data_IF_892430848027
#
_entry.id   IF_892430848027
#
_cell.length_a   1.000
_cell.length_b   1.000
_cell.length_c   1.000
_cell.angle_alpha   90.00
_cell.angle_beta   90.00
_cell.angle_gamma   90.00
#
_symmetry.space_group_name_H-M   'P 1'
#
loop_
_entity.id
_entity.type
_entity.pdbx_description
1 polymer ?
#
# COMPACT_ATOMS: atom_id res chain seq x y z
N UNK A 1 54.52 -11.19 -0.66
CA UNK A 1 53.14 -11.61 -0.33
C UNK A 1 52.82 -10.12 1.07
N UNK A 2 51.71 -10.34 0.98
CA UNK A 2 50.88 -9.56 1.85
C UNK A 2 51.25 -7.70 1.94
N UNK A 3 50.05 -6.96 1.01
CA UNK A 3 49.62 -6.17 1.35
C UNK A 3 48.91 -5.53 0.37
N UNK A 4 47.86 -5.96 -0.51
CA UNK A 4 46.97 -5.60 -1.34
C UNK A 4 45.90 -5.75 -1.46
N UNK A 5 45.33 -6.02 -0.72
CA UNK A 5 43.72 -6.68 -0.45
C UNK A 5 42.74 -5.72 0.49
N UNK A 6 43.41 -4.39 0.97
CA UNK A 6 42.13 -3.88 1.88
C UNK A 6 41.60 -2.66 0.87
N UNK A 7 42.17 -2.31 -0.10
CA UNK A 7 41.55 -0.94 -0.80
C UNK A 7 40.16 -1.43 -1.66
N UNK A 8 40.03 -2.90 -1.98
CA UNK A 8 38.96 -3.18 -2.70
C UNK A 8 37.51 -4.04 -1.57
N UNK A 9 38.11 -4.09 -0.86
CA UNK A 9 36.49 -4.12 0.01
C UNK A 9 35.87 -2.31 0.46
N UNK A 10 36.97 -1.32 0.81
CA UNK A 10 36.65 0.13 1.26
C UNK A 10 36.21 0.41 -0.66
N UNK A 11 36.61 0.12 -1.65
CA UNK A 11 35.67 0.67 -3.30
C UNK A 11 34.71 0.62 -3.31
N UNK A 12 34.29 -0.77 -3.01
CA UNK A 12 32.52 -1.32 -3.19
C UNK A 12 31.81 -0.69 -2.34
N UNK A 13 31.74 0.03 -0.95
CA UNK A 13 31.33 0.80 -0.11
C UNK A 13 31.28 1.74 -0.53
N UNK A 14 32.19 2.74 -1.21
CA UNK A 14 32.18 3.96 -1.09
C UNK A 14 31.84 4.18 -2.47
N UNK A 15 31.12 3.50 -3.51
CA UNK A 15 30.36 3.94 -4.83
C UNK A 15 28.74 3.57 -4.15
N UNK A 16 28.11 3.39 -3.23
CA UNK A 16 27.15 3.94 -2.80
C UNK A 16 26.65 5.04 -1.75
N UNK A 17 27.37 6.20 -1.98
CA UNK A 17 27.43 7.32 -1.34
C UNK A 17 27.38 8.58 -2.02
N UNK A 18 26.95 8.35 -3.66
CA UNK A 18 26.71 9.35 -4.44
C UNK A 18 24.92 9.64 -4.79
N UNK A 19 25.07 11.17 -4.19
CA UNK A 19 24.13 11.91 -4.41
C UNK A 19 22.92 11.89 -3.68
N UNK A 20 22.47 12.78 -2.99
CA UNK A 20 20.92 12.14 -2.81
C UNK A 20 20.39 12.42 -3.87
N UNK A 21 19.95 11.97 -4.66
CA UNK A 21 18.68 11.63 -5.53
C UNK A 21 17.60 11.51 -5.11
N UNK A 22 16.82 12.29 -5.04
CA UNK A 22 15.06 12.46 -4.64
C UNK A 22 14.75 10.76 -4.51
N UNK A 23 14.73 10.59 -2.52
CA UNK A 23 14.57 10.05 -2.33
C UNK A 23 13.01 9.48 -2.17
N UNK A 24 11.69 9.05 -2.48
CA UNK A 24 10.49 8.79 -2.72
C UNK A 24 9.68 7.75 -1.88
N UNK A 25 7.92 7.65 -2.20
CA UNK A 25 7.28 6.25 -1.90
C UNK A 25 7.13 4.92 -2.82
N UNK A 26 6.67 3.47 -2.18
CA UNK A 26 6.25 2.34 -2.79
C UNK A 26 4.31 2.72 -2.44
N UNK A 27 3.69 4.01 -2.88
CA UNK A 27 2.39 3.84 -3.45
C UNK A 27 1.79 2.91 -2.29
N UNK A 28 0.72 2.25 -2.72
CA UNK A 28 -0.08 1.36 -1.40
C UNK A 28 0.16 -0.34 -1.40
N UNK A 29 1.95 -0.35 -2.09
CA UNK A 29 2.32 -1.58 -1.80
C UNK A 29 2.36 -2.00 -0.30
N UNK A 30 2.20 -3.14 -0.07
CA UNK A 30 2.83 -3.77 1.35
C UNK A 30 3.66 -4.97 1.24
N UNK A 31 4.72 -5.09 1.64
CA UNK A 31 5.62 -5.89 1.57
C UNK A 31 5.90 -6.90 2.58
N UNK A 32 5.18 -6.85 3.81
CA UNK A 32 5.57 -7.30 5.08
C UNK A 32 4.74 -8.37 5.45
N UNK A 33 5.21 -9.72 4.65
CA UNK A 33 4.19 -11.06 4.10
C UNK A 33 4.84 -12.28 4.98
N UNK A 34 6.16 -11.64 5.70
CA UNK A 34 7.11 -12.83 6.68
C UNK A 34 7.97 -11.83 7.55
N UNK A 35 8.32 -12.42 8.92
CA UNK A 35 8.74 -11.88 10.10
C UNK A 35 10.36 -12.14 9.38
N UNK A 36 10.33 -13.37 8.96
CA UNK A 36 12.18 -13.32 8.89
C UNK A 36 12.62 -12.30 7.28
N UNK A 37 11.49 -11.88 6.53
CA UNK A 37 11.86 -11.31 5.46
C UNK A 37 12.10 -9.84 6.18
N UNK A 38 10.73 -9.27 6.60
CA UNK A 38 10.67 -8.06 7.53
C UNK A 38 12.40 -8.00 7.92
N UNK A 39 12.65 -8.67 9.11
CA UNK A 39 14.07 -8.64 10.20
C UNK A 39 15.15 -8.14 8.83
N UNK A 40 15.01 -8.47 7.72
CA UNK A 40 16.25 -8.61 6.78
C UNK A 40 15.43 -7.14 5.99
N UNK A 41 14.80 -5.95 6.05
CA UNK A 41 14.44 -5.29 4.99
C UNK A 41 13.51 -6.13 3.98
N UNK A 42 12.79 -7.19 4.06
CA UNK A 42 12.42 -7.85 3.44
C UNK A 42 13.10 -8.19 1.81
N UNK A 43 14.56 -8.06 2.20
CA UNK A 43 15.76 -8.85 1.35
C UNK A 43 15.44 -10.34 1.20
N UNK A 44 14.81 -10.91 -0.08
CA UNK A 44 14.32 -12.03 0.05
C UNK A 44 14.46 -13.01 -1.37
N UNK A 45 14.75 -12.07 -2.38
CA UNK A 45 14.20 -12.46 -3.38
C UNK A 45 15.86 -13.39 -4.44
N UNK A 46 17.00 -13.50 -3.65
CA UNK A 46 18.06 -14.54 -3.95
C UNK A 46 18.52 -15.65 -2.86
N UNK A 47 17.61 -14.72 -1.88
CA UNK A 47 17.91 -16.30 -0.62
C UNK A 47 16.19 -15.96 -0.10
N UNK A 48 15.63 -17.48 -0.14
CA UNK A 48 14.63 -17.78 0.66
C UNK A 48 14.68 -17.56 2.34
N UNK A 49 13.68 -17.02 2.68
CA UNK A 49 13.56 -17.96 4.59
C UNK A 49 13.10 -18.84 4.40
N UNK A 50 13.12 -19.67 5.57
CA UNK A 50 12.97 -21.15 5.64
C UNK A 50 11.16 -21.56 5.73
N UNK A 51 10.61 -20.28 5.29
CA UNK A 51 9.20 -20.29 5.09
C UNK A 51 8.80 -20.52 4.05
N UNK A 52 6.89 -20.37 3.96
CA UNK A 52 6.71 -20.57 2.71
C UNK A 52 6.41 -19.05 1.86
N UNK A 53 6.95 -17.75 2.64
CA UNK A 53 6.81 -17.09 2.12
C UNK A 53 7.59 -16.55 0.55
N UNK A 54 8.41 -17.47 0.19
CA UNK A 54 9.08 -17.39 -1.05
C UNK A 54 8.18 -17.64 -2.47
N UNK A 55 6.84 -17.55 -2.11
CA UNK A 55 5.71 -17.78 -2.98
C UNK A 55 5.69 -16.20 -3.34
N UNK A 56 5.69 -15.27 -2.40
CA UNK A 56 5.95 -13.93 -2.91
C UNK A 56 7.42 -13.25 -3.49
N UNK A 57 8.08 -12.95 -2.34
CA UNK A 57 9.62 -12.88 -2.73
C UNK A 57 10.11 -13.30 -4.27
N UNK A 58 9.90 -14.76 -3.92
CA UNK A 58 10.41 -15.17 -5.33
C UNK A 58 10.37 -16.61 -5.42
N UNK A 59 9.11 -16.99 -6.04
CA UNK A 59 8.69 -18.25 -6.20
C UNK A 59 9.36 -19.60 -6.63
N UNK A 60 10.69 -19.29 -7.41
CA UNK A 60 11.95 -20.33 -7.38
C UNK A 60 12.31 -20.70 -5.92
N UNK A 61 12.46 -20.05 -4.88
CA UNK A 61 13.04 -20.09 -3.98
C UNK A 61 12.01 -21.21 -3.02
N UNK A 62 11.07 -21.42 -3.66
CA UNK A 62 10.26 -22.80 -2.70
C UNK A 62 10.88 -24.18 -2.90
N UNK A 63 11.41 -24.12 -4.47
CA UNK A 63 12.57 -25.14 -4.73
C UNK A 63 13.23 -25.64 -3.90
N UNK A 64 13.38 -25.26 -2.94
CA UNK A 64 14.01 -25.72 -1.17
C UNK A 64 13.61 -27.24 -0.27
N UNK A 65 12.24 -27.11 -0.58
CA UNK A 65 11.67 -28.07 0.46
C UNK A 65 11.87 -29.70 -0.37
N UNK A 66 12.55 -29.98 0.66
CA UNK A 66 12.73 -31.80 0.32
C UNK A 66 11.61 -32.75 -0.02
N UNK A 67 11.86 -34.26 -0.39
CA UNK A 67 10.62 -34.85 -0.74
C UNK A 67 9.88 -35.38 0.10
N UNK A 68 9.00 -35.20 0.76
CA UNK A 68 8.02 -35.45 1.51
C UNK A 68 7.84 -34.66 2.85
N UNK A 69 8.25 -33.50 2.83
CA UNK A 69 8.33 -32.36 3.21
C UNK A 69 6.98 -31.71 2.84
N UNK A 70 5.91 -31.56 3.91
CA UNK A 70 5.16 -30.27 4.37
C UNK A 70 5.52 -29.64 5.27
N UNK A 71 5.20 -28.10 4.58
CA UNK A 71 5.51 -27.05 5.64
C UNK A 71 4.38 -26.35 5.46
N UNK A 72 3.69 -25.93 6.96
CA UNK A 72 2.76 -24.56 6.80
C UNK A 72 3.37 -23.35 7.55
N UNK A 73 3.34 -22.62 7.37
CA UNK A 73 3.89 -21.45 7.89
C UNK A 73 2.21 -20.28 8.28
N UNK A 74 2.45 -19.87 9.33
CA UNK A 74 1.18 -19.01 9.97
C UNK A 74 1.51 -17.85 10.49
N UNK A 75 1.51 -16.61 9.94
CA UNK A 75 1.85 -15.14 11.05
C UNK A 75 1.25 -14.23 10.39
N UNK A 76 1.80 -13.02 10.58
CA UNK A 76 1.23 -11.64 10.22
C UNK A 76 2.41 -10.68 10.51
N UNK A 77 1.50 -9.03 10.13
CA UNK A 77 2.41 -7.89 10.40
C UNK A 77 0.99 -7.22 10.91
N UNK A 78 1.36 -6.57 12.00
CA UNK A 78 0.63 -5.40 12.76
C UNK A 78 1.37 -3.78 12.48
N UNK A 79 0.30 -3.24 11.39
CA UNK A 79 0.89 -2.11 11.19
C UNK A 79 -0.05 -0.74 11.90
N UNK A 80 0.90 -0.23 12.65
CA UNK A 80 0.48 1.27 13.65
C UNK A 80 1.03 2.43 13.10
N UNK A 81 0.22 2.71 12.07
CA UNK A 81 0.77 4.55 11.58
C UNK A 81 0.03 5.17 12.24
N UNK A 82 0.96 7.04 11.94
CA UNK A 82 0.59 7.51 12.53
C UNK A 82 0.96 8.79 11.90
N UNK A 83 0.05 9.85 11.72
CA UNK A 83 0.45 10.62 11.23
C UNK A 83 -0.90 11.83 11.21
N UNK A 84 -0.65 13.07 10.21
CA UNK A 84 -1.87 14.23 10.30
C UNK A 84 -1.12 14.95 9.27
N UNK A 85 -1.78 16.26 9.11
CA UNK A 85 -1.96 16.89 8.02
C UNK A 85 -2.13 18.75 8.96
N UNK A 86 -0.92 19.43 8.75
CA UNK A 86 -0.75 20.88 8.96
C UNK A 86 -0.81 21.67 8.04
N UNK A 87 -2.05 23.17 7.99
CA UNK A 87 -2.51 23.82 7.05
C UNK A 87 -1.09 24.97 7.20
N UNK A 88 -1.12 25.66 6.11
CA UNK A 88 0.13 26.69 6.36
C UNK A 88 -0.15 27.93 6.93
N UNK A 89 -1.64 28.32 6.62
CA UNK A 89 -1.99 29.68 6.48
C UNK A 89 -2.82 29.96 8.01
N UNK A 90 -3.02 29.09 8.55
CA UNK A 90 -4.34 28.66 9.75
C UNK A 90 -3.74 28.19 10.95
N UNK A 91 -2.76 27.13 10.65
CA UNK A 91 -1.51 26.41 11.54
C UNK A 91 -2.36 25.35 11.95
N UNK A 92 -3.90 25.02 11.34
CA UNK A 92 -4.59 24.21 11.87
C UNK A 92 -4.29 22.28 11.64
N UNK A 93 -4.66 21.71 12.64
CA UNK A 93 -4.18 20.38 12.09
C UNK A 93 -5.65 19.30 12.27
N UNK A 94 -4.97 18.27 11.14
CA UNK A 94 -5.92 17.41 11.33
C UNK A 94 -4.60 15.92 11.62
N UNK A 95 -4.88 15.41 12.45
CA UNK A 95 -4.35 13.88 12.31
C UNK A 95 -5.15 12.99 12.20
N UNK A 96 -4.50 11.60 12.06
CA UNK A 96 -5.38 10.39 11.82
C UNK A 96 -5.64 9.62 12.90
N UNK A 97 -6.83 9.25 12.61
CA UNK A 97 -7.76 8.33 13.71
C UNK A 97 -6.29 6.82 13.93
N UNK A 98 -5.15 6.55 14.90
CA UNK A 98 -4.95 6.21 14.50
C UNK A 98 -5.50 4.49 15.25
N UNK A 99 -4.63 3.82 14.05
CA UNK A 99 -5.45 2.65 14.24
C UNK A 99 -4.15 0.94 13.75
N UNK A 100 -4.36 -0.21 14.64
CA UNK A 100 -3.58 -1.22 13.89
C UNK A 100 -4.17 -1.89 12.67
N UNK A 101 -3.39 -2.12 11.84
CA UNK A 101 -3.86 -2.72 10.97
C UNK A 101 -3.24 -4.54 10.42
N UNK A 102 -4.19 -5.51 10.84
CA UNK A 102 -3.19 -6.74 10.59
C UNK A 102 -3.47 -7.01 9.29
N UNK A 103 -1.73 -7.46 8.50
CA UNK A 103 -1.75 -7.82 7.71
C UNK A 103 -1.60 -9.77 7.55
N UNK A 104 -2.36 -10.68 7.63
CA UNK A 104 -2.15 -11.64 7.57
C UNK A 104 -1.35 -12.31 6.33
N UNK A 105 -0.64 -13.53 6.90
CA UNK A 105 0.06 -14.20 5.84
C UNK A 105 0.15 -15.39 6.28
N UNK A 106 -0.38 -16.51 5.23
CA UNK A 106 -0.67 -18.15 5.49
C UNK A 106 0.14 -18.89 4.16
N UNK A 107 1.04 -19.94 4.61
CA UNK A 107 1.42 -20.69 3.45
C UNK A 107 1.42 -22.09 4.04
N UNK A 108 1.25 -23.03 2.75
CA UNK A 108 1.37 -24.52 3.04
C UNK A 108 1.89 -24.68 1.60
N UNK A 109 3.34 -25.58 1.55
CA UNK A 109 3.62 -26.22 0.65
C UNK A 109 3.84 -27.58 0.78
N UNK A 110 4.25 -28.39 -0.61
CA UNK A 110 4.78 -29.57 -0.06
C UNK A 110 6.01 -30.08 -1.44
N UNK A 111 6.95 -30.99 -0.74
CA UNK A 111 8.26 -31.56 -1.69
C UNK A 111 7.52 -32.79 -2.51
N UNK A 112 6.91 -32.68 -3.33
CA UNK A 112 6.51 -33.46 -4.35
C UNK A 112 7.99 -34.75 -4.59
N UNK A 113 8.83 -34.32 -4.83
CA UNK A 113 10.25 -34.99 -5.17
C UNK A 113 11.76 -34.01 -4.81
N UNK A 114 12.53 -34.51 -5.00
CA UNK A 114 13.86 -33.82 -4.61
C UNK A 114 14.04 -32.40 -5.43
N UNK A 115 13.49 -32.27 -6.60
CA UNK A 115 13.44 -31.51 -7.78
C UNK A 115 12.23 -30.48 -7.99
N UNK A 116 10.92 -30.85 -7.38
CA UNK A 116 9.51 -30.12 -7.59
C UNK A 116 9.07 -29.80 -6.36
N UNK A 117 8.48 -28.70 -5.81
CA UNK A 117 8.00 -28.64 -5.01
C UNK A 117 6.39 -27.54 -5.56
N UNK A 118 5.57 -27.52 -4.39
CA UNK A 118 4.20 -26.72 -4.73
C UNK A 118 3.76 -26.66 -3.99
N UNK A 119 3.45 -24.98 -3.65
CA UNK A 119 2.32 -24.97 -2.44
C UNK A 119 1.38 -23.79 -2.68
N UNK A 120 0.67 -23.80 -1.80
CA UNK A 120 -0.57 -22.47 -2.01
C UNK A 120 -0.34 -21.25 -0.81
N UNK A 121 -0.74 -19.66 -1.14
CA UNK A 121 -0.38 -18.95 0.01
C UNK A 121 -1.32 -18.22 0.06
N UNK A 122 -1.88 -17.29 1.02
CA UNK A 122 -2.64 -16.18 1.18
C UNK A 122 -2.04 -15.13 2.01
N UNK A 123 -2.13 -14.01 1.13
CA UNK A 123 -1.45 -12.63 1.78
C UNK A 123 -1.76 -11.74 0.79
N UNK A 124 -1.38 -10.21 0.98
CA UNK A 124 -1.93 -9.12 0.92
C UNK A 124 -1.21 -8.32 -0.02
N UNK A 125 -0.65 -8.17 -1.05
CA UNK A 125 0.23 -7.22 -1.88
C UNK A 125 -0.07 -6.00 -1.98
N UNK A 126 -1.22 -5.66 -1.74
CA UNK A 126 -1.73 -3.89 -2.17
C UNK A 126 -2.43 -3.73 -0.55
N UNK A 127 -2.49 -2.61 0.09
CA UNK A 127 -3.24 -2.63 1.03
C UNK A 127 -3.10 -1.30 1.09
N UNK A 128 -3.99 -0.12 1.22
CA UNK A 128 -4.50 1.39 1.99
C UNK A 128 -5.31 1.62 2.85
N UNK A 129 -4.74 1.82 4.16
CA UNK A 129 -6.28 2.67 4.65
C UNK A 129 -6.08 3.73 5.40
N UNK A 130 -6.56 5.24 4.89
CA UNK A 130 -6.65 6.76 5.29
C UNK A 130 -7.73 6.44 6.37
N UNK A 131 -7.51 6.75 7.13
CA UNK A 131 -8.65 7.29 7.99
C UNK A 131 -8.68 8.44 8.99
N UNK A 132 -9.30 9.50 8.39
CA UNK A 132 -9.37 11.02 9.12
C UNK A 132 -10.82 11.43 10.15
N UNK A 133 -10.46 12.03 11.03
CA UNK A 133 -11.79 12.63 11.58
C UNK A 133 -12.59 12.92 10.18
N UNK A 134 -13.82 12.86 10.66
CA UNK A 134 -15.18 13.68 9.36
C UNK A 134 -15.10 14.89 9.35
N UNK A 135 -14.21 15.94 10.51
CA UNK A 135 -13.92 17.20 10.74
C UNK A 135 -12.57 17.30 10.14
N UNK A 136 -12.17 16.86 9.68
CA UNK A 136 -10.51 17.01 9.00
C UNK A 136 -10.71 18.29 7.68
N UNK A 137 -9.55 18.42 7.89
CA UNK A 137 -9.64 19.49 6.70
C UNK A 137 -9.73 19.49 5.22
N UNK A 138 -8.88 17.99 5.18
CA UNK A 138 -8.95 17.51 3.57
C UNK A 138 -9.90 16.57 3.24
N UNK A 139 -11.70 16.04 4.41
CA UNK A 139 -12.61 15.48 4.34
C UNK A 139 -13.57 16.09 2.88
N UNK A 140 -13.25 16.33 2.59
CA UNK A 140 -14.02 16.72 0.67
C UNK A 140 -13.13 16.08 -0.23
N UNK A 141 -12.40 15.55 -0.07
CA UNK A 141 -11.23 14.69 -1.27
C UNK A 141 -11.94 13.38 -0.44
N UNK A 142 -11.33 13.00 0.68
CA UNK A 142 -11.76 12.09 1.60
C UNK A 142 -11.09 12.09 2.73
N UNK A 143 -12.19 11.10 3.92
CA UNK A 143 -11.99 10.96 5.00
C UNK A 143 -11.23 9.87 5.03
N UNK A 144 -12.21 8.72 4.25
CA UNK A 144 -11.89 7.19 4.68
C UNK A 144 -11.60 6.80 3.59
N UNK A 145 -10.37 6.03 3.29
CA UNK A 145 -10.05 5.31 1.85
C UNK A 145 -9.88 3.88 2.14
N UNK A 146 -10.06 3.44 1.61
CA UNK A 146 -9.72 1.69 1.92
C UNK A 146 -9.72 0.91 0.51
N UNK A 147 -8.25 0.73 0.22
CA UNK A 147 -8.18 -0.32 -0.98
C UNK A 147 -7.64 -1.38 -0.21
N UNK A 148 -8.38 -2.83 0.07
CA UNK A 148 -7.72 -4.19 0.44
C UNK A 148 -8.02 -4.75 -0.79
N UNK A 149 -6.77 -6.07 -1.05
CA UNK A 149 -6.69 -7.46 -1.55
C UNK A 149 -6.52 -8.67 -0.97
N UNK A 150 -6.81 -9.41 -1.24
CA UNK A 150 -6.22 -10.51 -1.06
C UNK A 150 -5.94 -11.79 -2.04
N UNK A 151 -4.68 -12.28 -2.20
CA UNK A 151 -4.44 -12.67 -3.19
C UNK A 151 -3.95 -14.23 -2.08
N UNK A 152 -4.63 -15.27 -3.04
CA UNK A 152 -4.64 -16.60 -3.53
C UNK A 152 -3.95 -17.30 -4.12
N UNK A 153 -2.72 -17.80 -4.10
CA UNK A 153 -1.64 -17.95 -5.32
C UNK A 153 -1.01 -19.65 -4.82
N UNK A 154 -1.54 -19.87 -5.77
CA UNK A 154 -1.01 -21.81 -6.38
C UNK A 154 0.10 -21.27 -6.76
N UNK A 155 1.51 -22.33 -6.64
CA UNK A 155 2.83 -21.75 -6.97
C UNK A 155 3.32 -23.26 -7.11
N UNK A 156 4.11 -23.44 -8.07
CA UNK A 156 4.71 -24.66 -8.52
C UNK A 156 6.58 -23.96 -8.43
N UNK A 157 7.26 -24.96 -7.99
CA UNK A 157 8.91 -24.31 -8.14
C UNK A 157 9.22 -25.49 -8.71
N UNK A 158 10.58 -25.62 -9.10
CA UNK A 158 11.62 -26.62 -9.75
C UNK A 158 12.88 -26.30 -9.45
N UNK A 159 13.48 -27.04 -9.54
CA UNK A 159 15.05 -27.39 -8.99
C UNK A 159 15.61 -27.80 -10.97
N UNK A 160 16.17 -27.39 -11.66
CA UNK A 160 16.44 -27.68 -12.82
C UNK A 160 18.06 -28.28 -12.69
N UNK A 161 18.56 -27.78 -11.52
CA UNK A 161 20.18 -28.63 -11.52
C UNK A 161 20.19 -28.10 -10.37
N UNK A 162 21.81 -27.99 -10.18
CA UNK A 162 22.10 -27.75 -8.57
C UNK A 162 22.61 -26.46 -8.45
N UNK A 163 22.40 -25.79 -10.00
CA UNK A 163 22.54 -24.05 -9.44
C UNK A 163 21.49 -23.33 -9.66
N UNK A 164 20.17 -23.84 -10.19
CA UNK A 164 19.22 -22.92 -10.81
C UNK A 164 17.96 -23.48 -10.31
N UNK A 165 17.09 -22.87 -9.93
CA UNK A 165 16.24 -22.96 -9.14
C UNK A 165 14.84 -22.03 -10.13
N UNK A 166 13.73 -22.56 -10.43
CA UNK A 166 12.65 -21.55 -11.29
C UNK A 166 11.38 -22.00 -10.50
N UNK A 167 10.69 -20.52 -10.51
CA UNK A 167 8.90 -21.01 -9.74
C UNK A 167 8.05 -19.83 -10.59
N UNK A 168 6.79 -20.49 -10.97
CA UNK A 168 5.86 -19.66 -11.11
C UNK A 168 4.56 -19.46 -10.29
N UNK A 169 3.96 -18.83 -10.07
CA UNK A 169 2.51 -18.71 -8.82
C UNK A 169 1.52 -17.75 -9.88
N UNK A 170 -0.06 -18.27 -9.66
CA UNK A 170 -0.85 -17.98 -10.25
C UNK A 170 -1.59 -17.32 -9.33
N UNK A 171 -1.94 -15.58 -9.36
CA UNK A 171 -2.95 -15.21 -8.75
C UNK A 171 -4.00 -14.78 -8.85
N UNK A 172 -4.59 -15.43 -7.55
CA UNK A 172 -6.67 -14.98 -7.45
C UNK A 172 -6.86 -13.69 -6.50
N UNK A 173 -6.89 -12.80 -7.03
CA UNK A 173 -7.09 -11.10 -6.06
C UNK A 173 -8.47 -10.96 -5.41
N UNK A 174 -8.65 -10.53 -4.67
CA UNK A 174 -10.12 -10.50 -4.33
C UNK A 174 -9.34 -8.88 -3.50
N UNK A 175 -9.79 -8.09 -4.89
CA UNK A 175 -10.43 -6.40 -4.58
C UNK A 175 -11.19 -5.92 -4.17
N UNK A 176 -11.40 -4.93 -2.89
CA UNK A 176 -11.94 -4.69 -2.11
C UNK A 176 -11.78 -2.59 -2.12
N UNK A 177 -12.95 -1.83 -2.69
CA UNK A 177 -12.65 -0.36 -2.98
C UNK A 177 -13.83 -0.16 -1.61
N UNK A 178 -13.32 0.76 -0.96
CA UNK A 178 -14.00 2.19 -0.49
C UNK A 178 -13.51 3.67 -0.21
N UNK A 179 -14.44 4.21 -0.50
CA UNK A 179 -14.03 5.62 -0.58
C UNK A 179 -14.79 6.89 0.03
N UNK A 180 -14.79 7.55 1.18
CA UNK A 180 -15.69 7.95 2.14
C UNK A 180 -15.29 9.06 1.78
N UNK A 181 -16.28 10.47 1.33
CA UNK A 181 -15.77 11.99 1.72
C UNK A 181 -17.44 12.69 2.04
N UNK A 182 -17.26 13.58 2.48
CA UNK A 182 -18.05 15.11 2.38
C UNK A 182 -18.32 15.58 0.93
N UNK A 183 -19.38 15.85 1.04
CA UNK A 183 -19.39 16.58 -0.41
C UNK A 183 -20.00 18.08 -0.32
N UNK A 184 -19.05 18.82 -0.71
CA UNK A 184 -19.86 20.79 -0.85
C UNK A 184 -20.16 20.65 -1.54
N UNK A 185 -21.63 21.49 -1.71
CA UNK A 185 -22.22 22.33 -2.56
C UNK A 185 -22.36 23.19 -2.97
N UNK A 186 -21.69 24.25 -1.91
CA UNK A 186 -21.72 25.80 -1.79
C UNK A 186 -21.91 26.55 -3.49
N UNK A 187 -20.98 25.90 -4.43
CA UNK A 187 -21.06 25.96 -5.98
C UNK A 187 -21.94 25.57 -6.55
N UNK A 188 -22.85 24.69 -5.93
CA UNK A 188 -24.06 24.08 -6.69
C UNK A 188 -25.19 25.06 -7.14
N UNK A 189 -25.71 24.85 -8.63
CA UNK A 189 -26.73 25.61 -8.23
C UNK A 189 -27.85 24.85 -7.60
N UNK A 190 -29.19 25.42 -7.46
CA UNK A 190 -30.16 24.94 -6.04
C UNK A 190 -30.93 24.57 -7.39
N UNK A 191 -32.37 24.26 -6.91
CA UNK A 191 -33.33 24.09 -7.98
C UNK A 191 -33.78 25.09 -8.88
N UNK A 192 -33.62 26.55 -8.42
CA UNK A 192 -33.34 27.29 -9.52
C UNK A 192 -31.96 27.49 -10.52
N UNK A 193 -32.01 27.76 -11.73
CA UNK A 193 -30.73 27.94 -12.27
C UNK A 193 -30.21 28.94 -11.97
N UNK A 194 -28.84 28.79 -12.21
CA UNK A 194 -28.04 30.70 -11.83
C UNK A 194 -28.50 30.82 -10.36
N UNK A 195 -28.90 30.09 -9.38
CA UNK A 195 -28.70 30.69 -8.12
C UNK A 195 -27.88 29.40 -7.67
N UNK A 196 -26.63 29.90 -6.90
CA UNK A 196 -25.95 28.71 -5.94
C UNK A 196 -26.70 29.09 -4.58
N UNK A 197 -25.88 27.71 -4.04
CA UNK A 197 -26.13 27.88 -1.87
C UNK A 197 -24.85 29.04 -1.89
N UNK A 198 -23.82 29.05 -2.16
CA UNK A 198 -22.88 30.35 -2.13
C UNK A 198 -23.46 31.66 -2.07
N UNK A 199 -24.34 32.00 -2.89
CA UNK A 199 -25.14 32.91 -3.16
C UNK A 199 -26.47 33.49 -1.86
N UNK A 200 -26.38 32.16 -1.66
CA UNK A 200 -27.56 32.32 -0.26
C UNK A 200 -26.74 32.38 0.94
N UNK A 201 -25.66 32.93 1.29
CA UNK A 201 -24.90 33.12 2.53
C UNK A 201 -24.34 32.03 3.06
N UNK A 202 -24.24 30.61 2.57
CA UNK A 202 -23.51 29.69 2.43
C UNK A 202 -22.01 29.65 2.43
N UNK A 203 -21.52 29.36 3.45
CA UNK A 203 -20.24 29.48 3.16
C UNK A 203 -19.20 28.28 2.63
N UNK A 204 -18.31 28.19 1.71
CA UNK A 204 -17.52 27.08 1.24
C UNK A 204 -16.92 26.06 2.72
N UNK A 205 -16.97 25.11 1.68
CA UNK A 205 -16.46 23.93 2.80
C UNK A 205 -17.71 23.85 3.99
N UNK A 206 -18.63 23.86 3.80
CA UNK A 206 -20.07 23.31 4.24
C UNK A 206 -20.10 22.06 3.76
N UNK A 207 -20.76 20.68 5.39
CA UNK A 207 -20.91 19.70 4.79
C UNK A 207 -22.36 19.03 4.55
N UNK A 208 -22.76 19.56 3.25
CA UNK A 208 -23.95 18.58 3.09
C UNK A 208 -24.10 17.51 2.77
N UNK A 209 -23.10 16.73 2.36
CA UNK A 209 -23.83 15.24 2.18
C UNK A 209 -22.11 14.36 2.58
N UNK A 210 -22.93 13.32 3.33
CA UNK A 210 -21.45 11.87 3.41
C UNK A 210 -21.96 10.87 2.24
N UNK A 211 -20.38 10.82 1.44
CA UNK A 211 -20.96 9.91 0.12
C UNK A 211 -19.81 9.26 0.02
N UNK A 212 -20.35 7.64 -0.37
CA UNK A 212 -19.67 6.71 0.02
C UNK A 212 -20.05 6.00 -1.59
N UNK A 213 -18.42 5.65 -2.13
CA UNK A 213 -18.49 4.46 -3.09
C UNK A 213 -17.53 3.19 -2.90
N UNK A 214 -18.39 2.15 -3.04
CA UNK A 214 -17.89 0.80 -2.57
C UNK A 214 -18.14 0.08 -3.62
N UNK A 215 -16.82 -0.78 -4.11
CA UNK A 215 -16.61 -1.77 -5.40
C UNK A 215 -15.51 -2.89 -4.75
N UNK A 216 -16.06 -3.61 -5.51
CA UNK A 216 -15.19 -5.07 -5.45
C UNK A 216 -15.22 -5.74 -6.69
N UNK A 217 -13.54 -6.42 -6.73
CA UNK A 217 -13.77 -7.00 -8.23
C UNK A 217 -12.70 -8.44 -7.83
N UNK A 218 -12.70 -9.73 -8.52
CA UNK A 218 -11.67 -10.50 -8.38
C UNK A 218 -11.12 -10.02 -9.64
N UNK A 219 -9.74 -10.00 -9.51
CA UNK A 219 -8.78 -9.96 -10.65
C UNK A 219 -8.05 -11.50 -10.72
N UNK A 220 -7.03 -11.68 -11.89
CA UNK A 220 -5.99 -12.53 -11.79
C UNK A 220 -4.67 -12.05 -12.30
N UNK A 221 -3.79 -12.40 -11.75
CA UNK A 221 -2.01 -12.30 -12.21
C UNK A 221 -1.19 -13.34 -12.05
N UNK A 222 0.08 -13.37 -12.30
CA UNK A 222 1.19 -14.58 -12.10
C UNK A 222 2.49 -14.01 -11.36
N UNK A 223 3.17 -14.41 -10.96
CA UNK A 223 4.51 -14.19 -10.37
C UNK A 223 5.41 -15.42 -10.85
N UNK A 224 6.61 -15.22 -11.80
CA UNK A 224 7.65 -16.08 -12.26
C UNK A 224 9.03 -15.50 -11.36
N UNK A 225 9.99 -16.06 -10.96
CA UNK A 225 10.96 -15.97 -10.32
C UNK A 225 12.10 -17.48 -10.95
N UNK A 226 13.58 -16.54 -10.47
CA UNK A 226 14.79 -17.61 -10.67
C UNK A 226 15.59 -17.32 -9.46
N UNK A 227 16.32 -18.46 -8.73
CA UNK A 227 17.55 -17.86 -8.26
C UNK A 227 18.38 -19.30 -9.00
N UNK A 228 19.58 -18.29 -9.46
CA UNK A 228 20.90 -18.92 -9.68
C UNK A 228 22.04 -18.65 -8.53
N UNK A 229 22.50 -19.94 -8.25
CA UNK A 229 23.69 -19.99 -7.24
C UNK A 229 25.21 -20.47 -8.02
N UNK A 230 25.74 -19.48 -8.51
CA UNK A 230 26.71 -19.98 -9.26
C UNK A 230 27.76 -20.19 -8.35
N UNK A 231 28.17 -20.52 -7.08
CA UNK A 231 28.87 -20.55 -5.56
C UNK A 231 28.24 -20.85 -5.04
N UNK A 232 28.63 -21.64 -3.31
CA UNK A 232 27.89 -21.80 -2.57
C UNK A 232 27.80 -20.81 -1.59
N UNK A 233 28.46 -19.89 -1.75
CA UNK A 233 28.59 -18.51 -1.03
C UNK A 233 27.84 -17.01 -1.73
N UNK A 234 27.46 -17.35 -2.79
CA UNK A 234 26.75 -16.24 -3.52
C UNK A 234 25.76 -17.00 -4.71
N UNK A 235 24.19 -16.03 -4.03
CA UNK A 235 23.01 -16.52 -4.93
C UNK A 235 22.21 -14.76 -5.55
N UNK A 236 21.83 -15.56 -6.36
CA UNK A 236 21.36 -14.06 -7.48
C UNK A 236 19.96 -14.35 -7.48
N UNK A 237 19.29 -13.23 -7.75
CA UNK A 237 17.55 -13.64 -7.86
C UNK A 237 17.19 -12.32 -8.59
N UNK A 238 15.90 -13.27 -9.39
CA UNK A 238 15.37 -12.35 -10.40
C UNK A 238 13.70 -12.55 -9.78
N UNK A 239 12.71 -11.93 -9.68
CA UNK A 239 11.36 -11.53 -9.97
C UNK A 239 10.70 -11.23 -11.09
N UNK A 240 9.42 -11.59 -11.34
CA UNK A 240 8.79 -10.13 -11.97
C UNK A 240 6.83 -10.96 -11.71
N UNK A 241 6.43 -9.89 -11.15
CA UNK A 241 4.65 -10.31 -10.30
C UNK A 241 4.47 -8.80 -11.47
N UNK A 242 3.58 -9.79 -12.19
CA UNK A 242 2.73 -9.11 -13.22
C UNK A 242 1.44 -8.07 -13.21
N UNK A 243 1.14 -6.93 -13.69
CA UNK A 243 0.24 -6.04 -13.25
C UNK A 243 -1.10 -6.49 -13.48
N UNK A 244 -1.63 -6.20 -12.59
CA UNK A 244 -3.72 -7.08 -12.48
C UNK A 244 -4.93 -5.62 -12.94
N UNK A 245 -5.50 -5.81 -13.51
CA UNK A 245 -6.19 -4.98 -14.05
C UNK A 245 -8.09 -5.40 -13.94
N UNK A 246 -8.41 -4.46 -12.98
CA UNK A 246 -9.61 -4.72 -11.88
C UNK A 246 -10.43 -3.92 -13.24
N UNK A 247 -11.09 -4.17 -13.89
CA UNK A 247 -11.77 -3.21 -15.21
C UNK A 247 -13.36 -3.46 -14.59
N UNK A 248 -14.24 -2.58 -15.19
CA UNK A 248 -15.99 -2.50 -14.88
C UNK A 248 -15.96 -2.77 -13.40
N UNK A 249 -15.20 -2.41 -12.50
CA UNK A 249 -15.60 -2.49 -10.69
C UNK A 249 -17.40 -1.69 -10.42
N UNK A 250 -18.37 -3.13 -10.61
CA UNK A 250 -19.82 -2.51 -9.94
C UNK A 250 -19.09 -1.78 -8.35
N UNK A 251 -19.29 -0.45 -8.65
CA UNK A 251 -19.76 0.27 -7.47
C UNK A 251 -20.67 0.83 -7.46
N UNK A 252 -20.96 0.71 -6.27
CA UNK A 252 -22.48 1.87 -5.52
C UNK A 252 -22.01 3.05 -4.66
N UNK A 253 -22.71 4.28 -5.44
CA UNK A 253 -22.46 5.63 -4.63
C UNK A 253 -23.32 5.72 -3.80
N UNK A 254 -23.28 5.69 -2.49
CA UNK A 254 -24.24 6.30 -1.48
C UNK A 254 -24.17 7.69 -1.21
N UNK A 255 -25.53 8.56 -0.85
CA UNK A 255 -25.21 9.85 -0.38
C UNK A 255 -26.35 9.92 0.90
N UNK A 256 -25.95 10.53 2.14
CA UNK A 256 -26.35 10.72 3.01
C UNK A 256 -26.53 12.21 3.73
N UNK A 257 -27.55 12.58 2.85
CA UNK A 257 -27.66 13.83 3.96
C UNK A 257 -26.78 14.35 4.99
N UNK A 258 -26.34 15.58 5.26
CA UNK A 258 -25.80 15.78 6.79
C UNK A 258 -26.47 16.85 7.03
N UNK A 259 -26.54 16.93 8.40
CA UNK A 259 -27.46 18.32 9.05
C UNK A 259 -26.38 19.95 9.59
N UNK A 260 -26.62 20.38 8.27
CA UNK A 260 -25.76 21.48 8.35
C UNK A 260 -26.20 22.37 9.54
N UNK A 261 -27.08 22.49 10.33
CA UNK A 261 -27.86 23.63 11.52
C UNK A 261 -27.65 24.87 10.82
N UNK A 262 -28.05 25.20 9.39
CA UNK A 262 -27.67 26.76 9.01
C UNK A 262 -29.43 26.92 8.65
N UNK A 263 -29.53 28.25 9.21
CA UNK A 263 -30.96 28.69 8.87
C UNK A 263 -30.75 29.74 7.81
N UNK A 264 -31.09 29.78 7.03
CA UNK A 264 -31.09 30.80 6.12
C UNK A 264 -31.61 32.08 6.39
N UNK A 265 -30.96 33.14 5.69
CA UNK A 265 -30.87 34.79 7.20
C UNK A 265 -31.60 35.03 6.52
N UNK A 266 -32.74 36.11 7.41
CA UNK A 266 -33.87 37.21 6.72
C UNK A 266 -32.85 38.04 6.06
N UNK A 267 -33.84 38.62 4.42
CA UNK A 267 -33.08 39.89 3.42
C UNK A 267 -32.22 38.63 2.74
N UNK A 268 -32.01 37.12 2.72
CA UNK A 268 -31.58 36.71 0.94
C UNK A 268 -32.32 37.15 -0.21
N UNK A 269 -31.83 37.85 -0.90
CA UNK A 269 -32.88 37.92 -2.40
C UNK A 269 -32.99 36.65 -3.34
N UNK A 270 -32.64 35.80 -2.79
CA UNK A 270 -33.03 34.28 -2.99
C UNK A 270 -34.50 33.79 -2.54
N UNK A 271 -34.42 33.62 -1.05
CA UNK A 271 -35.74 33.24 -0.52
C UNK A 271 -37.33 33.13 -1.98
N UNK A 272 -37.16 34.57 -2.56
CA UNK A 272 -38.32 34.65 -3.09
C UNK A 272 -38.11 33.65 -4.77
N UNK A 273 -36.92 33.37 -4.73
CA UNK A 273 -36.54 32.92 -6.28
C UNK A 273 -36.58 30.98 -5.81
N UNK A 274 -36.35 30.83 -4.50
CA UNK A 274 -36.62 29.34 -4.22
C UNK A 274 -38.14 29.37 -3.33
N UNK A 275 -39.29 30.32 -3.44
CA UNK A 275 -40.51 30.52 -2.55
C UNK A 275 -40.29 30.06 -0.79
N UNK A 276 -39.42 30.26 -0.29
CA UNK A 276 -39.20 29.73 0.99
C UNK A 276 -39.27 30.93 2.07
N UNK A 277 -39.86 30.96 3.07
CA UNK A 277 -39.55 32.10 4.20
C UNK A 277 -38.14 32.34 4.73
N UNK A 278 -38.07 33.23 5.42
CA UNK A 278 -36.52 33.32 6.30
C UNK A 278 -36.93 32.42 7.38
N UNK A 279 -35.54 32.30 7.92
CA UNK A 279 -35.41 31.14 9.11
C UNK A 279 -35.85 29.68 8.47
N UNK A 280 -36.08 29.20 7.21
CA UNK A 280 -35.94 28.14 6.81
C UNK A 280 -34.81 27.00 6.51
N UNK A 281 -34.38 26.11 7.36
CA UNK A 281 -33.07 25.28 7.75
C UNK A 281 -32.87 25.03 5.91
N UNK A 282 -31.64 25.01 6.02
CA UNK A 282 -30.95 25.14 4.81
C UNK A 282 -31.25 23.64 4.66
N UNK A 283 -31.57 22.56 5.26
CA UNK A 283 -31.46 21.17 5.17
C UNK A 283 -33.02 20.93 4.57
N UNK A 284 -33.61 22.10 4.80
CA UNK A 284 -35.05 21.60 4.05
C UNK A 284 -35.09 21.55 2.56
N UNK A 285 -34.12 22.77 2.34
CA UNK A 285 -33.96 23.11 0.95
C UNK A 285 -32.64 21.60 0.24
N UNK A 286 -31.98 21.33 0.56
CA UNK A 286 -31.25 20.04 0.48
C UNK A 286 -31.93 18.63 0.12
N UNK A 287 -33.05 18.68 1.28
CA UNK A 287 -33.48 17.56 0.97
C UNK A 287 -34.01 16.95 -0.44
N UNK A 288 -34.64 17.76 -1.30
CA UNK A 288 -34.73 17.87 -2.73
C UNK A 288 -33.67 17.09 -3.62
N UNK A 289 -31.95 17.49 -3.07
CA UNK A 289 -31.08 16.49 -3.54
C UNK A 289 -31.01 15.42 -3.55
N UNK A 290 -31.69 14.79 -2.06
CA UNK A 290 -31.52 13.79 -1.88
C UNK A 290 -33.00 12.37 -2.48
N UNK A 291 -34.01 13.18 -3.05
CA UNK A 291 -35.12 12.50 -3.93
C UNK A 291 -35.04 12.59 -5.38
N UNK A 292 -35.80 11.63 -5.96
CA UNK A 292 -36.02 11.08 -7.75
C UNK A 292 -35.84 12.36 -8.70
N UNK A 293 -34.47 12.62 -9.03
CA UNK A 293 -33.95 13.74 -9.73
C UNK A 293 -33.62 14.90 -8.93
N UNK A 294 -32.72 15.09 -8.22
CA UNK A 294 -31.63 15.39 -7.31
C UNK A 294 -30.09 14.37 -7.51
N UNK A 295 -29.63 15.77 -7.53
CA UNK A 295 -27.67 15.11 -7.45
C UNK A 295 -27.25 14.11 -6.76
N UNK A 296 -28.07 14.02 -5.60
CA UNK A 296 -26.83 13.20 -4.70
C UNK A 296 -28.12 12.27 -4.23
N UNK A 297 -28.46 11.32 -5.08
CA UNK A 297 -29.82 9.80 -4.92
C UNK A 297 -28.67 8.95 -5.06
N UNK A 298 -28.21 7.85 -4.19
CA UNK A 298 -27.85 6.51 -4.61
C UNK A 298 -27.62 5.75 -5.63
N UNK A 299 -26.71 5.49 -6.40
CA UNK A 299 -26.55 5.35 -8.00
C UNK A 299 -25.51 4.60 -8.33
N UNK A 300 -25.46 3.41 -9.51
CA UNK A 300 -24.45 2.73 -9.62
C UNK A 300 -23.02 3.68 -10.11
N UNK A 301 -21.83 3.49 -9.68
CA UNK A 301 -20.24 4.12 -10.32
C UNK A 301 -20.26 2.44 -11.01
N UNK A 302 -18.70 2.85 -11.94
CA UNK A 302 -18.38 2.27 -12.61
C UNK A 302 -17.06 3.06 -12.88
N UNK A 303 -16.01 2.02 -12.27
CA UNK A 303 -14.31 2.71 -12.46
C UNK A 303 -13.26 1.14 -13.15
N UNK A 304 -12.40 1.80 -12.95
CA UNK A 304 -11.12 0.55 -13.70
C UNK A 304 -9.68 0.99 -12.49
N UNK A 305 -9.23 0.34 -11.85
CA UNK A 305 -8.31 0.48 -10.58
C UNK A 305 -7.11 -0.65 -11.69
N UNK A 306 -6.17 -0.24 -11.67
CA UNK A 306 -4.30 -0.92 -12.00
C UNK A 306 -3.75 -1.38 -10.98
N UNK A 307 -3.38 -2.76 -10.38
CA UNK A 307 -2.43 -2.91 -9.24
C UNK A 307 -0.98 -2.91 -10.29
N UNK A 308 0.02 -2.72 -10.37
CA UNK A 308 1.15 -2.58 -10.96
C UNK A 308 2.30 -3.89 -11.01
N UNK A 309 2.72 -4.03 -11.80
CA UNK A 309 3.62 -4.50 -11.99
C UNK A 309 4.84 -4.79 -11.46
N UNK A 310 5.31 -5.17 -11.08
CA UNK A 310 7.03 -5.33 -10.16
C UNK A 310 8.06 -6.65 -10.58
N UNK A 311 9.17 -5.83 -11.05
CA UNK A 311 10.69 -6.54 -11.07
C UNK A 311 11.46 -6.19 -9.73
N UNK A 312 11.95 -7.31 -9.38
CA UNK A 312 12.76 -7.45 -8.77
C UNK A 312 14.01 -8.32 -8.86
N UNK A 313 14.80 -7.48 -8.37
CA UNK A 313 16.46 -7.96 -8.25
C UNK A 313 17.24 -8.34 -6.79
N UNK A 314 17.68 -9.64 -6.87
CA UNK A 314 18.73 -9.78 -5.86
C UNK A 314 19.71 -10.30 -5.90
N UNK A 315 20.65 -9.81 -4.71
CA UNK A 315 22.21 -10.66 -4.45
C UNK A 315 22.05 -11.27 -3.02
N UNK A 316 22.43 -12.34 -2.62
CA UNK A 316 23.19 -12.87 -1.43
C UNK A 316 24.29 -13.31 -1.72
N UNK A 317 24.82 -13.05 -0.20
CA UNK A 317 26.56 -12.99 -0.11
C UNK A 317 26.88 -13.96 1.57
N UNK A 318 27.21 -15.39 1.41
CA UNK A 318 27.65 -15.53 2.87
C UNK A 318 29.29 -14.93 2.97
N UNK A 319 29.39 -13.71 3.70
CA UNK A 319 30.72 -13.26 4.00
C UNK A 319 31.09 -14.57 4.98
N UNK A 320 30.66 -14.72 5.63
CA UNK A 320 31.49 -16.25 6.42
C UNK A 320 29.94 -17.56 6.40
N UNK A 321 30.42 -18.32 7.40
CA UNK A 321 29.69 -19.35 7.36
C UNK A 321 28.54 -18.93 8.59
N UNK A 322 28.59 -17.81 9.42
CA UNK A 322 27.23 -17.43 9.96
C UNK A 322 27.00 -16.30 9.51
N UNK A 323 27.82 -15.68 8.70
CA UNK A 323 27.30 -13.83 8.51
C UNK A 323 26.77 -14.23 6.96
N UNK A 324 25.97 -13.67 6.84
CA UNK A 324 25.36 -13.19 5.31
C UNK A 324 24.54 -11.73 5.35
N UNK A 325 25.13 -11.69 3.88
CA UNK A 325 24.74 -10.19 3.44
C UNK A 325 23.75 -10.10 1.94
N UNK A 326 22.41 -9.26 2.09
CA UNK A 326 21.37 -9.88 1.06
C UNK A 326 21.05 -8.16 0.69
N UNK A 327 21.27 -8.00 -0.49
CA UNK A 327 21.02 -6.28 -1.69
C UNK A 327 19.58 -7.11 -2.71
N UNK A 328 18.47 -6.06 -2.19
CA UNK A 328 17.50 -6.50 -2.98
C UNK A 328 17.50 -5.09 -4.12
N UNK A 329 16.99 -4.65 -5.06
CA UNK A 329 16.40 -3.78 -5.85
C UNK A 329 15.25 -4.29 -6.47
N UNK A 330 13.86 -3.41 -6.32
CA UNK A 330 13.06 -3.64 -6.63
C UNK A 330 12.06 -2.52 -7.58
N UNK A 331 11.97 -2.59 -8.33
CA UNK A 331 10.98 -1.28 -9.65
C UNK A 331 9.59 -1.89 -9.41
N UNK A 332 8.79 -1.03 -9.31
CA UNK A 332 7.34 -0.96 -9.19
C UNK A 332 6.66 0.09 -10.36
N UNK A 333 6.11 -0.20 -11.29
CA UNK A 333 5.24 0.61 -12.38
C UNK A 333 4.12 1.38 -12.16
N UNK A 334 4.30 2.20 -10.88
CA UNK A 334 3.08 2.75 -10.54
C UNK A 334 2.33 3.96 -11.91
N UNK A 335 3.08 4.10 -12.44
CA UNK A 335 2.56 4.96 -14.12
C UNK A 335 1.47 4.62 -14.74
N UNK A 336 0.55 3.23 -14.21
CA UNK A 336 -0.36 2.71 -14.61
C UNK A 336 -1.71 3.39 -13.66
N UNK A 337 -1.08 4.27 -12.67
CA UNK A 337 -1.82 4.95 -11.93
C UNK A 337 -1.70 6.39 -12.78
N UNK A 338 -2.39 6.48 -13.78
CA UNK A 338 -2.47 7.64 -14.82
C UNK A 338 -3.43 8.64 -14.03
N UNK A 339 -4.95 7.95 -13.98
CA UNK A 339 -5.83 8.66 -13.56
C UNK A 339 -6.91 7.45 -12.69
N UNK A 340 -7.78 8.16 -12.14
CA UNK A 340 -9.28 7.52 -11.45
C UNK A 340 -10.42 7.68 -12.08
N UNK A 341 -11.03 7.03 -13.43
CA UNK A 341 -12.04 7.58 -13.76
C UNK A 341 -13.47 7.07 -13.65
N UNK A 342 -14.54 7.89 -12.79
CA UNK A 342 -15.55 7.30 -11.91
C UNK A 342 -16.67 7.71 -13.01
N UNK A 343 -17.22 6.60 -13.84
CA UNK A 343 -18.23 6.76 -14.21
C UNK A 343 -19.55 6.64 -13.84
N UNK A 344 -20.30 7.66 -13.01
CA UNK A 344 -21.40 7.53 -12.69
C UNK A 344 -22.81 7.01 -13.71
N UNK A 345 -23.59 6.76 -12.80
CA UNK A 345 -25.17 6.84 -13.53
C UNK A 345 -25.86 8.02 -13.79
N UNK A 346 -25.70 8.90 -12.83
CA UNK A 346 -26.51 9.78 -12.85
C UNK A 346 -25.63 11.35 -13.32
N UNK A 347 -24.79 11.45 -12.57
CA UNK A 347 -23.53 12.50 -11.78
C UNK A 347 -22.98 12.22 -13.52
N UNK A 348 -22.17 13.85 -13.38
CA UNK A 348 -20.92 13.50 -14.21
C UNK A 348 -19.96 12.32 -14.28
N UNK A 349 -18.98 12.09 -15.44
CA UNK A 349 -18.04 11.25 -15.34
C UNK A 349 -16.69 12.42 -14.10
N UNK A 350 -16.22 11.71 -13.17
CA UNK A 350 -15.17 12.24 -12.53
C UNK A 350 -13.82 11.72 -13.33
N UNK A 351 -12.77 12.50 -13.54
CA UNK A 351 -11.53 12.28 -13.99
C UNK A 351 -10.47 12.84 -12.95
N UNK A 352 -9.89 12.20 -11.85
CA UNK A 352 -9.16 12.35 -10.96
C UNK A 352 -7.74 11.87 -11.40
N UNK A 353 -7.18 12.91 -12.35
CA UNK A 353 -5.78 12.21 -12.20
C UNK A 353 -4.25 12.24 -11.57
N UNK A 354 -4.03 11.05 -11.64
CA UNK A 354 -3.31 10.51 -10.16
C UNK A 354 -1.40 10.67 -11.01
N UNK A 355 -1.29 10.78 -12.11
CA UNK A 355 0.38 11.22 -12.71
C UNK A 355 1.20 9.92 -11.91
N UNK A 356 1.21 8.84 -11.24
CA UNK A 356 2.22 8.17 -10.66
C UNK A 356 3.51 8.22 -12.00
N UNK A 357 4.64 8.02 -10.93
CA UNK A 357 5.72 7.83 -11.48
C UNK A 357 6.41 6.69 -10.83
N UNK A 358 7.50 5.35 -11.57
CA UNK A 358 7.99 4.55 -11.35
C UNK A 358 8.34 4.63 -9.75
N UNK A 359 8.38 3.65 -8.95
CA UNK A 359 8.98 3.49 -6.96
C UNK A 359 10.18 2.28 -7.73
N UNK A 360 11.15 2.84 -6.91
CA UNK A 360 12.39 2.41 -6.80
C UNK A 360 12.69 1.75 -5.37
N UNK A 361 12.94 0.68 -5.03
CA UNK A 361 13.42 0.28 -3.53
C UNK A 361 14.71 -0.55 -3.34
N UNK A 362 15.25 -0.11 -2.23
CA UNK A 362 16.84 -0.35 -2.32
C UNK A 362 16.84 -1.24 -0.47
N UNK A 363 16.95 -2.40 -0.53
CA UNK A 363 17.05 -3.10 0.63
C UNK A 363 18.52 -3.43 0.85
N UNK A 364 18.97 -2.98 2.16
CA UNK A 364 20.18 -3.68 2.62
C UNK A 364 19.79 -4.67 4.27
N UNK A 365 19.93 -6.01 3.85
CA UNK A 365 19.84 -6.69 5.05
C UNK A 365 20.81 -7.38 5.27
N UNK A 366 21.33 -8.15 6.68
CA UNK A 366 22.38 -8.50 7.36
C UNK A 366 21.06 -10.03 8.42
N UNK A 367 22.11 -11.48 8.32
CA UNK A 367 21.71 -11.91 9.22
C UNK A 367 22.58 -12.78 9.44
N UNK A 368 22.93 -12.99 10.64
CA UNK A 368 23.78 -13.72 12.01
C UNK A 368 23.44 -14.73 12.40
N UNK A 369 23.60 -15.86 12.27
CA UNK A 369 23.31 -17.32 12.71
C UNK A 369 24.74 -17.18 14.12
N UNK A 370 23.78 -17.04 15.28
CA UNK A 370 24.03 -17.62 16.83
C UNK A 370 24.08 -19.18 17.27
N UNK A 371 25.22 -19.28 17.74
CA UNK A 371 25.23 -20.23 18.63
C UNK A 371 24.05 -21.01 19.03
N UNK A 372 23.79 -22.14 18.82
CA UNK A 372 22.22 -22.82 19.04
C UNK A 372 21.64 -22.68 17.96
N UNK A 373 21.63 -22.25 16.68
CA UNK A 373 21.15 -22.29 15.55
C UNK A 373 19.62 -21.10 15.53
N UNK A 374 20.07 -20.00 16.58
CA UNK A 374 19.07 -18.63 16.07
C UNK A 374 19.79 -18.04 15.65
N UNK A 375 19.13 -16.85 14.86
CA UNK A 375 19.37 -15.81 13.88
C UNK A 375 18.72 -14.42 14.44
N UNK A 376 20.32 -13.81 14.14
CA UNK A 376 20.02 -12.19 14.41
C UNK A 376 19.74 -11.22 13.15
N UNK A 377 18.67 -10.71 13.07
CA UNK A 377 18.86 -10.18 11.54
C UNK A 377 18.63 -8.16 11.73
N UNK A 378 19.27 -7.82 10.69
CA UNK A 378 19.08 -6.23 10.43
C UNK A 378 18.90 -5.75 9.13
N UNK A 379 18.29 -4.65 9.54
CA UNK A 379 18.07 -4.52 7.40
C UNK A 379 17.76 -3.04 7.52
N UNK A 380 18.07 -2.21 6.47
CA UNK A 380 17.70 -0.91 6.01
C UNK A 380 16.94 -0.77 4.40
N UNK A 381 16.06 -0.25 4.44
CA UNK A 381 15.42 0.14 2.98
C UNK A 381 15.30 1.11 2.97
N UNK A 382 14.78 1.70 1.46
CA UNK A 382 14.99 3.12 1.60
C UNK A 382 13.81 3.38 0.18
N UNK A 383 13.45 4.06 -0.62
CA UNK A 383 12.78 3.72 -1.93
C UNK A 383 11.92 5.49 -2.23
N UNK A 384 11.24 5.13 -3.75
CA UNK A 384 11.42 6.36 -4.61
C UNK A 384 9.47 6.12 -4.86
N UNK A 385 9.13 7.72 -4.81
CA UNK A 385 7.58 7.87 -4.75
C UNK A 385 6.80 7.81 -5.86
N UNK A 386 5.40 7.14 -6.05
CA UNK A 386 4.47 6.71 -6.90
C UNK A 386 4.26 8.67 -6.80
N UNK A 387 3.48 9.21 -6.14
CA UNK A 387 2.53 10.28 -6.23
C UNK A 387 3.19 10.99 -6.51
N UNK A 388 3.51 12.31 -7.20
CA UNK A 388 4.12 13.82 -7.58
C UNK A 388 3.43 14.52 -6.61
N UNK A 389 3.65 15.73 -6.82
CA UNK A 389 3.24 16.43 -5.56
C UNK A 389 1.85 17.08 -6.26
N UNK A 390 1.57 17.47 -7.07
CA UNK A 390 0.28 17.96 -7.29
C UNK A 390 -1.05 16.90 -6.95
N UNK A 391 -0.81 15.89 -6.66
CA UNK A 391 -1.79 14.55 -6.34
C UNK A 391 -1.89 14.01 -5.05
N UNK A 392 -0.85 14.69 -3.98
CA UNK A 392 -0.57 14.38 -2.74
C UNK A 392 -1.58 14.98 -1.79
N UNK A 393 -2.93 13.89 -1.89
CA UNK A 393 -4.00 14.87 -0.77
C UNK A 393 -4.30 13.93 0.42
N UNK A 394 -5.69 14.37 1.21
CA UNK A 394 -5.53 13.05 2.66
C UNK A 394 -6.08 11.76 1.97
N UNK A 395 -6.38 11.17 0.73
CA UNK A 395 -7.14 9.95 -0.04
C UNK A 395 -5.65 9.17 -0.01
N UNK A 396 -4.21 9.31 -0.19
CA UNK A 396 -2.79 9.26 -0.09
C UNK A 396 -1.89 10.29 0.30
N UNK A 397 -1.77 10.52 1.60
CA UNK A 397 -0.76 10.82 1.65
C UNK A 397 0.68 10.65 1.53
N UNK A 398 1.25 10.32 0.41
CA UNK A 398 2.32 9.34 0.27
C UNK A 398 3.59 10.12 0.14
N UNK A 399 4.48 9.51 0.50
CA UNK A 399 5.84 10.52 0.71
C UNK A 399 7.26 9.91 0.31
N UNK A 400 8.36 10.17 0.76
CA UNK A 400 9.35 9.19 0.71
C UNK A 400 9.56 8.54 1.92
N UNK A 401 9.88 7.12 2.20
CA UNK A 401 10.18 6.11 2.99
C UNK A 401 12.13 5.89 3.20
N UNK A 402 11.92 6.37 4.93
CA UNK A 402 13.56 4.96 5.33
C UNK A 402 13.13 4.36 6.24
N UNK A 403 13.54 3.54 6.23
CA UNK A 403 12.99 1.95 7.04
C UNK A 403 14.09 1.40 7.88
N UNK A 404 14.21 1.19 9.13
CA UNK A 404 14.80 0.18 9.91
C UNK A 404 14.30 -0.81 10.38
N UNK A 405 14.79 -2.26 10.38
CA UNK A 405 14.38 -3.45 10.54
C UNK A 405 15.26 -4.14 11.48
N UNK A 406 14.70 -4.92 12.54
CA UNK A 406 15.70 -5.96 13.36
C UNK A 406 14.65 -7.21 13.36
N UNK A 407 15.65 -8.66 13.65
CA UNK A 407 14.78 -9.50 13.95
C UNK A 407 15.17 -10.91 15.02
N UNK A 408 14.42 -11.49 14.77
CA UNK A 408 15.31 -12.84 15.78
C UNK A 408 14.08 -14.36 15.60
N UNK A 409 14.75 -14.97 14.99
CA UNK A 409 14.60 -16.37 14.68
C UNK A 409 15.24 -17.52 15.32
N UNK A 410 14.39 -18.31 16.01
CA UNK A 410 15.08 -19.50 16.11
C UNK A 410 14.07 -21.23 16.57
N UNK A 411 14.48 -21.79 15.86
CA UNK A 411 13.74 -23.49 16.60
C UNK A 411 13.58 -23.67 17.85
N UNK A 412 11.55 -23.77 17.56
CA UNK A 412 11.79 -24.29 18.65
C UNK A 412 11.96 -26.43 18.83
N UNK A 413 12.56 -26.88 19.50
CA UNK A 413 12.78 -28.05 19.60
C UNK A 413 11.59 -28.99 18.41
N UNK A 414 12.13 -29.97 18.08
CA UNK A 414 11.39 -30.68 17.47
C UNK A 414 11.55 -30.18 15.89
N UNK A 415 10.23 -29.93 15.01
CA UNK A 415 9.73 -29.14 13.59
C UNK A 415 9.56 -27.80 13.65
N UNK A 416 9.78 -27.42 14.79
CA UNK A 416 8.94 -26.20 14.75
C UNK A 416 9.81 -24.76 14.70
N UNK A 417 9.79 -24.07 14.19
CA UNK A 417 10.34 -22.49 14.11
C UNK A 417 9.64 -20.76 14.40
N UNK A 418 10.09 -20.13 14.87
CA UNK A 418 9.46 -19.02 15.31
C UNK A 418 10.11 -17.67 14.77
N UNK A 419 9.80 -16.89 13.81
CA UNK A 419 10.35 -15.48 13.29
C UNK A 419 9.79 -14.36 14.07
N UNK A 420 10.10 -13.34 14.60
CA UNK A 420 9.32 -12.09 15.47
C UNK A 420 10.54 -10.95 14.64
N UNK A 421 9.67 -9.59 13.79
CA UNK A 421 10.76 -8.78 13.65
C UNK A 421 9.82 -7.46 13.70
N UNK A 422 10.80 -6.31 13.63
CA UNK A 422 9.87 -5.21 14.34
C UNK A 422 10.89 -4.02 13.21
N UNK A 423 10.03 -3.20 12.55
CA UNK A 423 10.76 -2.29 11.77
C UNK A 423 9.72 -0.55 11.93
N UNK A 424 10.61 -0.12 11.44
CA UNK A 424 10.18 1.45 12.10
C UNK A 424 9.96 2.45 10.61
N UNK A 425 9.10 2.45 10.22
CA UNK A 425 8.91 3.75 8.95
C UNK A 425 8.77 5.03 9.36
N UNK A 426 10.03 5.77 8.83
CA UNK A 426 9.82 7.34 9.05
C UNK A 426 9.90 7.70 7.33
N UNK A 427 8.52 8.24 7.44
CA UNK A 427 7.92 9.51 5.75
C UNK A 427 8.62 10.75 5.96
N UNK A 428 9.36 11.27 5.13
CA UNK A 428 9.59 12.36 5.13
C UNK A 428 8.61 13.42 4.82
N UNK A 429 8.37 14.67 5.41
CA UNK A 429 7.54 15.41 5.46
C UNK A 429 7.12 15.55 3.87
N UNK A 430 6.01 15.84 3.18
CA UNK A 430 5.24 15.59 2.28
C UNK A 430 4.64 17.10 2.07
N UNK A 431 5.59 18.09 1.28
CA UNK A 431 3.92 19.05 0.65
C UNK A 431 2.84 18.78 -0.07
N UNK A 432 1.66 18.97 0.49
CA UNK A 432 0.39 18.16 0.19
C UNK A 432 -0.93 19.51 0.19
N UNK A 433 -2.26 18.98 0.04
CA UNK A 433 -3.14 19.91 -0.19
C UNK A 433 -4.59 19.21 0.71
N UNK A 434 -5.12 19.75 1.65
CA UNK A 434 -6.59 19.48 2.19
C UNK A 434 -7.94 19.47 0.67
N UNK A 435 -7.58 20.21 0.17
CA UNK A 435 -8.72 19.96 -1.06
C UNK A 435 -8.45 18.97 -1.76
N UNK A 436 -9.36 18.61 -3.12
CA UNK A 436 -9.38 17.55 -4.15
C UNK A 436 -7.70 18.12 -4.70
N UNK A 437 -7.53 17.00 -6.02
CA UNK A 437 -6.58 17.31 -7.11
C UNK A 437 -6.66 18.26 -8.31
N UNK A 438 -5.66 19.23 -8.24
CA UNK A 438 -6.10 21.03 -8.58
C UNK A 438 -5.90 21.72 -7.87
N UNK A 439 -5.88 21.40 -6.55
CA UNK A 439 -5.76 22.72 -5.62
C UNK A 439 -4.60 22.66 -5.29
N UNK A 440 -4.14 24.43 -5.13
CA UNK A 440 -2.80 24.57 -4.88
C UNK A 440 -2.38 23.52 -3.52
N UNK A 441 -0.96 23.61 -3.39
CA UNK A 441 -0.34 23.10 -2.05
C UNK A 441 -0.51 24.08 -0.82
N UNK A 442 -1.46 23.78 0.27
CA UNK A 442 -2.04 24.66 1.71
C UNK A 442 -1.40 24.04 2.82
N UNK A 443 -0.49 22.70 3.04
CA UNK A 443 0.12 22.26 3.77
C UNK A 443 0.89 21.47 3.95
N UNK A 444 1.34 20.83 4.62
CA UNK A 444 2.70 19.68 5.14
C UNK A 444 1.53 18.45 5.34
N UNK A 445 1.86 17.47 5.30
CA UNK A 445 1.71 15.89 5.96
C UNK A 445 2.97 15.28 6.69
N UNK A 446 2.84 14.87 7.44
CA UNK A 446 3.68 13.67 8.55
C UNK A 446 2.93 12.51 8.96
N UNK A 447 4.02 11.74 8.69
CA UNK A 447 3.66 10.12 9.02
C UNK A 447 4.70 9.26 9.30
N UNK A 448 4.82 8.38 10.50
CA UNK A 448 5.56 7.49 10.45
C UNK A 448 4.87 5.93 10.88
N UNK A 449 5.48 5.40 10.84
CA UNK A 449 4.72 3.68 11.36
C UNK A 449 5.67 2.89 12.30
N UNK A 450 4.92 2.12 13.16
CA UNK A 450 5.59 0.92 13.66
C UNK A 450 4.96 -0.53 13.14
N UNK A 451 5.67 -1.66 13.37
CA UNK A 451 5.14 -2.61 12.36
C UNK A 451 5.99 -4.05 13.54
N UNK A 452 4.88 -5.30 13.40
CA UNK A 452 5.55 -6.05 14.45
C UNK A 452 5.30 -7.45 13.55
N UNK A 453 6.17 -8.09 13.38
CA UNK A 453 5.81 -9.40 12.14
C UNK A 453 5.86 -9.91 13.50
N UNK A 454 4.98 -11.40 12.89
CA UNK A 454 5.10 -12.98 13.66
C UNK A 454 5.11 -13.76 13.06
N UNK A 455 5.76 -14.99 12.63
CA UNK A 455 5.38 -16.13 12.34
C UNK A 455 6.24 -17.41 12.90
N UNK A 456 5.07 -18.73 13.12
CA UNK A 456 4.96 -19.91 13.28
C UNK A 456 5.33 -21.01 12.36
N UNK A 457 6.44 -21.52 11.77
CA UNK A 457 6.59 -22.54 10.49
C UNK A 457 6.47 -23.67 11.72
N UNK A 458 5.86 -24.73 10.65
CA UNK A 458 5.99 -26.41 11.11
C UNK A 458 6.25 -26.92 9.67
N UNK A 459 7.23 -28.07 10.23
CA UNK A 459 7.50 -28.95 9.02
C UNK A 459 6.93 -30.22 9.80
N UNK A 460 6.22 -31.05 8.35
CA UNK A 460 5.69 -32.33 8.65
C UNK A 460 6.48 -33.67 8.79
#
# INVERSE_FOLDING_TARGET
>A
MRRFHVWLAGGALAVLLGAPGALSAQGFSVNEHSACAMGRAGAAVAAPCDDGSAMFFNPAGLAQAPKGRTQITVGGTFIAPSGGFTQDNTGLKSDLNDRVFPVPAVYLSHGFTDRLTAGIGLFAPYGLETDWPKTALGRFSSYNSIIRNVYVQPTVAMRLGDKIKVGAGFDVNFLHLELHQRADLSEQNTTTPGVTFGMLGIPDNTDFADASIIGSKTTFGYHVGVIVEPTPRIALGARYMSRQRASDIDGKAEFKQVNTGILIPPGSPLLGALGVPAGTPLDAVLATQFQAGGALVDQAGVTTVRLPEQLALGVAVKVTPQFRVLGDYTMQNWEVWDAIILDFEILPTENLPQNFGKSHTWRLGGEYELNGGSVVRAGYLTHNAAAPDETVTATLPEGARTEFTVGFGTRLGGNGHIDLAYQYIDQADRRGRSGGPGTANDGIYTFKAHLFGAAFTWNF
#
